data_IF_180250782667
#
_entry.id   IF_180250782667
#
_cell.length_a   1.000
_cell.length_b   1.000
_cell.length_c   1.000
_cell.angle_alpha   90.00
_cell.angle_beta   90.00
_cell.angle_gamma   90.00
#
_symmetry.space_group_name_H-M   'P 1'
#
loop_
_entity.id
_entity.type
_entity.pdbx_description
1 polymer ?
#
# COMPACT_ATOMS: atom_id res chain seq x y z
N UNK A 1 -17.97 17.45 -17.64
CA UNK A 1 -16.59 16.95 -16.96
C UNK A 1 -16.18 18.21 -16.77
N UNK A 2 -15.54 18.97 -17.75
CA UNK A 2 -14.65 20.07 -17.08
C UNK A 2 -16.23 21.11 -15.95
N UNK A 3 -17.15 21.65 -15.60
CA UNK A 3 -17.80 22.33 -15.33
C UNK A 3 -17.55 21.64 -13.86
N UNK A 4 -17.73 20.32 -13.63
CA UNK A 4 -17.28 19.58 -12.26
C UNK A 4 -15.85 20.01 -11.70
N UNK A 5 -14.81 19.63 -12.50
CA UNK A 5 -14.03 20.08 -12.28
C UNK A 5 -13.34 21.29 -11.95
N UNK A 6 -13.96 21.98 -12.15
CA UNK A 6 -13.69 23.71 -12.31
C UNK A 6 -14.08 24.24 -10.63
N UNK A 7 -15.68 23.34 -10.45
CA UNK A 7 -16.04 23.35 -9.29
C UNK A 7 -15.54 23.21 -8.23
N UNK A 8 -14.85 21.77 -8.43
CA UNK A 8 -14.04 21.56 -7.26
C UNK A 8 -12.75 22.26 -7.32
N UNK A 9 -11.80 22.59 -8.29
CA UNK A 9 -11.03 23.85 -8.17
C UNK A 9 -11.45 25.00 -7.76
N UNK A 10 -12.59 25.82 -7.66
CA UNK A 10 -12.81 27.02 -7.09
C UNK A 10 -13.07 26.46 -5.48
N UNK A 11 -13.90 25.29 -5.35
CA UNK A 11 -14.37 25.17 -4.02
C UNK A 11 -12.90 24.74 -2.84
N UNK A 12 -11.78 24.19 -3.48
CA UNK A 12 -10.44 23.79 -3.04
C UNK A 12 -9.39 25.33 -2.55
N UNK A 13 -9.84 26.04 -3.82
CA UNK A 13 -9.21 27.35 -3.68
C UNK A 13 -9.61 28.41 -2.29
N UNK A 14 -11.19 28.15 -2.57
CA UNK A 14 -12.19 28.95 -1.36
C UNK A 14 -11.54 28.38 0.20
N UNK A 15 -12.09 26.89 0.31
CA UNK A 15 -11.18 26.12 1.08
C UNK A 15 -9.73 26.79 1.76
N UNK A 16 -8.92 27.30 0.78
CA UNK A 16 -7.82 27.29 1.23
C UNK A 16 -7.65 28.69 1.38
N UNK A 17 -8.24 29.48 1.14
CA UNK A 17 -8.63 31.05 1.15
C UNK A 17 -9.34 31.35 2.58
N UNK A 18 -10.32 30.52 2.71
CA UNK A 18 -10.67 30.74 4.50
C UNK A 18 -9.94 29.98 5.83
N UNK A 19 -9.24 28.92 5.18
CA UNK A 19 -8.32 28.60 6.20
C UNK A 19 -7.11 29.59 6.77
N UNK A 20 -6.49 30.36 5.39
CA UNK A 20 -5.82 31.23 5.68
C UNK A 20 -5.91 33.01 6.60
N UNK A 21 -7.67 32.75 6.08
CA UNK A 21 -7.95 33.39 6.97
C UNK A 21 -8.43 33.41 8.49
N UNK A 22 -8.33 31.65 8.62
CA UNK A 22 -8.58 31.52 9.81
C UNK A 22 -7.42 31.37 10.73
N UNK A 23 -6.26 31.11 10.03
CA UNK A 23 -4.87 31.26 11.00
C UNK A 23 -4.71 32.67 10.96
N UNK A 24 -4.63 33.50 10.24
CA UNK A 24 -4.99 35.23 10.42
C UNK A 24 -5.71 35.94 11.35
N UNK A 25 -6.63 35.37 11.78
CA UNK A 25 -7.87 35.56 12.99
C UNK A 25 -7.38 35.41 13.87
N UNK A 26 -6.92 33.94 14.38
CA UNK A 26 -6.69 33.12 15.64
C UNK A 26 -4.91 34.28 16.12
N UNK A 27 -4.34 33.79 14.73
CA UNK A 27 -3.11 34.78 15.54
C UNK A 27 -3.08 36.08 15.99
N UNK A 28 -4.15 37.01 15.40
CA UNK A 28 -4.17 38.38 15.36
C UNK A 28 -4.58 38.28 16.96
N UNK A 29 -5.93 37.10 17.47
CA UNK A 29 -6.29 37.21 18.79
C UNK A 29 -5.28 37.03 19.68
N UNK A 30 -4.12 36.17 19.74
CA UNK A 30 -3.20 35.65 20.19
C UNK A 30 -2.06 36.73 20.49
N UNK A 31 -1.92 37.51 19.34
CA UNK A 31 -1.08 38.86 19.56
C UNK A 31 -1.81 40.24 20.03
N UNK A 32 -3.35 40.54 20.04
CA UNK A 32 -3.61 41.32 21.10
C UNK A 32 -4.11 41.35 22.49
N UNK A 33 -3.80 39.31 22.95
CA UNK A 33 -3.87 39.15 23.81
C UNK A 33 -2.17 39.02 24.98
N UNK A 34 -1.41 39.16 23.57
CA UNK A 34 0.01 39.61 23.98
C UNK A 34 0.52 40.74 24.66
N UNK A 35 -0.42 41.68 23.59
CA UNK A 35 -0.19 42.97 23.68
C UNK A 35 -0.84 44.02 24.83
N UNK A 36 -1.98 43.20 25.47
CA UNK A 36 -2.63 43.86 26.67
C UNK A 36 -1.65 43.16 27.62
N UNK A 37 -0.89 42.28 27.60
CA UNK A 37 0.21 42.28 29.25
C UNK A 37 1.19 42.57 28.66
N UNK A 38 1.73 43.00 27.94
CA UNK A 38 3.05 43.37 27.48
C UNK A 38 3.17 45.37 28.66
N UNK A 39 4.15 46.10 28.85
CA UNK A 39 4.53 46.86 29.50
C UNK A 39 4.62 47.80 28.56
N UNK A 40 3.76 49.04 28.27
CA UNK A 40 3.91 50.08 27.36
C UNK A 40 5.53 49.96 26.52
N UNK A 41 6.25 50.24 27.16
CA UNK A 41 7.66 50.33 26.67
C UNK A 41 7.83 49.36 25.70
N UNK A 42 7.59 48.18 25.83
CA UNK A 42 7.79 46.95 25.10
C UNK A 42 7.31 46.93 23.98
N UNK A 43 6.17 47.60 23.77
CA UNK A 43 5.01 47.39 22.75
C UNK A 43 5.61 47.58 21.52
N UNK A 44 6.09 48.60 21.01
CA UNK A 44 6.75 49.14 19.25
C UNK A 44 7.80 47.86 19.42
N UNK A 45 8.56 47.56 20.43
CA UNK A 45 9.90 46.91 20.32
C UNK A 45 9.13 44.91 19.60
N UNK A 46 8.10 44.70 20.50
CA UNK A 46 7.18 43.78 19.86
C UNK A 46 6.43 44.06 18.86
N UNK A 47 5.83 44.81 18.66
CA UNK A 47 4.89 45.09 17.42
C UNK A 47 6.39 44.77 15.56
N UNK A 48 7.51 45.36 16.60
CA UNK A 48 8.49 45.38 14.88
C UNK A 48 8.88 43.72 14.82
N UNK A 49 8.83 43.31 15.72
CA UNK A 49 9.06 42.03 15.59
C UNK A 49 8.45 41.02 15.13
N UNK A 50 7.06 41.50 15.48
CA UNK A 50 5.75 40.79 14.32
C UNK A 50 5.54 40.82 13.38
N UNK A 51 6.02 42.18 12.97
CA UNK A 51 5.86 42.74 11.38
C UNK A 51 6.85 41.92 10.93
N UNK A 52 8.09 40.81 11.29
CA UNK A 52 8.81 40.37 10.79
C UNK A 52 8.45 38.99 10.45
N UNK A 53 7.24 38.50 11.51
CA UNK A 53 6.83 37.17 11.65
C UNK A 53 6.95 36.41 9.74
N UNK A 54 7.18 35.52 9.66
CA UNK A 54 6.88 34.60 8.19
C UNK A 54 5.51 33.86 8.59
N UNK A 55 4.66 33.67 7.78
CA UNK A 55 3.20 32.51 7.65
C UNK A 55 3.52 31.29 8.68
N UNK A 56 4.34 31.34 8.77
CA UNK A 56 4.82 29.70 9.16
C UNK A 56 4.68 29.93 10.74
N UNK A 57 5.84 30.57 10.75
CA UNK A 57 5.43 31.10 12.24
C UNK A 57 4.04 31.78 12.69
N UNK A 58 3.14 32.52 12.00
CA UNK A 58 2.10 32.92 12.38
C UNK A 58 0.98 31.79 13.03
N UNK A 59 1.24 30.49 12.29
CA UNK A 59 0.83 29.08 12.93
C UNK A 59 0.88 28.97 13.70
N UNK A 60 -0.36 29.14 14.83
CA UNK A 60 -0.80 28.45 16.44
C UNK A 60 -0.32 26.87 16.61
N UNK A 61 0.14 27.28 17.75
CA UNK A 61 -0.01 25.35 18.41
C UNK A 61 -1.35 24.78 17.72
N UNK A 62 -2.11 24.62 17.78
CA UNK A 62 -4.02 24.41 17.35
C UNK A 62 -3.67 24.14 15.62
N UNK A 63 -3.23 25.70 15.00
CA UNK A 63 -3.50 25.86 13.54
C UNK A 63 -2.68 24.52 13.30
N UNK A 64 -1.34 24.34 13.54
CA UNK A 64 -0.13 23.00 13.42
C UNK A 64 -0.94 21.74 13.64
N UNK A 65 -1.60 21.80 14.83
CA UNK A 65 -2.64 20.43 15.72
C UNK A 65 -3.49 20.41 14.22
N UNK A 66 -4.37 21.23 13.65
CA UNK A 66 -5.35 20.91 12.94
C UNK A 66 -4.98 20.79 11.78
N UNK A 67 -4.01 20.76 11.23
CA UNK A 67 -3.19 21.02 9.65
C UNK A 67 -2.73 19.79 9.70
N UNK A 68 -2.02 18.67 10.68
CA UNK A 68 -1.72 17.58 10.88
C UNK A 68 -3.00 16.48 10.96
N UNK A 69 -3.81 16.91 11.50
CA UNK A 69 -5.19 16.36 11.48
C UNK A 69 -6.11 15.72 10.17
N UNK A 70 -5.38 16.81 9.35
CA UNK A 70 -6.14 17.37 8.32
C UNK A 70 -5.63 15.97 6.83
N UNK A 71 -3.82 16.69 7.13
CA UNK A 71 -2.94 15.33 6.37
C UNK A 71 -3.22 13.82 6.73
N UNK A 72 -3.48 13.75 8.36
CA UNK A 72 -3.69 12.71 8.16
C UNK A 72 -4.97 11.59 7.77
N UNK A 73 -5.96 12.51 7.78
CA UNK A 73 -7.19 12.73 7.03
C UNK A 73 -7.05 12.18 5.71
N UNK A 74 -6.53 12.76 4.95
CA UNK A 74 -6.09 12.77 3.07
C UNK A 74 -5.09 11.98 3.13
N UNK A 75 -4.08 11.39 4.10
CA UNK A 75 -3.49 10.24 3.50
C UNK A 75 -4.33 8.49 3.50
N UNK A 76 -5.16 8.67 4.90
CA UNK A 76 -6.25 7.74 5.33
C UNK A 76 -7.26 7.32 3.97
N UNK A 77 -7.50 8.63 3.28
CA UNK A 77 -8.57 8.93 2.04
C UNK A 77 -7.44 7.71 1.05
N UNK A 78 -6.47 8.69 0.83
CA UNK A 78 -5.89 8.02 -0.32
C UNK A 78 -5.29 6.85 -0.18
N UNK A 79 -4.81 6.50 0.98
CA UNK A 79 -4.45 4.73 1.18
C UNK A 79 -6.06 3.79 0.86
N UNK A 80 -7.23 4.23 1.05
CA UNK A 80 -8.14 2.96 1.19
C UNK A 80 -8.80 3.30 -0.58
N UNK A 81 -8.35 4.20 -1.11
CA UNK A 81 -8.90 4.78 -2.33
C UNK A 81 -7.71 3.64 -3.26
N UNK A 82 -5.99 3.77 -3.08
CA UNK A 82 -5.16 2.78 -3.36
C UNK A 82 -5.37 1.39 -2.86
N UNK A 83 -5.71 0.93 -1.68
CA UNK A 83 -6.69 -0.22 -1.78
C UNK A 83 -7.42 -0.50 -2.67
N UNK A 84 -8.65 -0.12 -2.85
CA UNK A 84 -9.42 -0.30 -3.82
C UNK A 84 -9.12 -0.20 -5.43
N UNK A 85 -8.33 0.55 -5.85
CA UNK A 85 -7.54 0.57 -7.06
C UNK A 85 -6.73 -0.95 -7.23
N UNK A 86 -6.04 -1.38 -5.95
CA UNK A 86 -5.62 -2.70 -6.21
C UNK A 86 -6.18 -3.65 -6.36
N UNK A 87 -7.32 -4.08 -5.52
CA UNK A 87 -8.71 -5.10 -5.46
C UNK A 87 -8.63 -5.13 -7.20
N UNK A 88 -9.55 -4.00 -7.54
CA UNK A 88 -9.54 -3.29 -9.26
C UNK A 88 -8.95 -4.30 -10.21
N UNK A 89 -7.54 -3.83 -10.10
CA UNK A 89 -6.14 -4.52 -11.15
C UNK A 89 -6.31 -5.73 -10.51
N UNK A 90 -5.88 -6.16 -9.47
CA UNK A 90 -5.68 -7.80 -9.31
C UNK A 90 -7.39 -8.84 -9.70
N UNK A 91 -8.37 -8.31 -9.73
CA UNK A 91 -9.53 -8.97 -9.98
C UNK A 91 -9.77 -8.68 -11.69
N UNK A 92 -8.91 -7.56 -11.99
CA UNK A 92 -8.65 -7.61 -13.51
C UNK A 92 -8.09 -8.97 -14.29
N UNK A 93 -6.65 -8.45 -13.90
CA UNK A 93 -5.86 -9.90 -14.24
C UNK A 93 -6.34 -11.37 -13.82
N UNK A 94 -6.61 -11.39 -13.17
CA UNK A 94 -7.79 -12.87 -12.97
C UNK A 94 -8.85 -12.94 -13.89
N UNK A 95 -9.41 -11.72 -13.86
CA UNK A 95 -10.39 -11.88 -15.13
C UNK A 95 -10.01 -12.18 -16.44
N UNK A 96 -8.39 -11.83 -16.54
CA UNK A 96 -7.86 -11.67 -17.90
C UNK A 96 -6.96 -13.78 -17.95
N UNK A 97 -6.78 -13.78 -16.89
CA UNK A 97 -5.94 -15.40 -16.79
C UNK A 97 -7.31 -16.15 -17.06
N UNK A 98 -8.74 -15.89 -16.10
CA UNK A 98 -9.90 -16.77 -16.91
C UNK A 98 -9.82 -16.90 -18.15
N UNK A 99 -9.97 -16.14 -18.84
CA UNK A 99 -10.70 -15.85 -20.21
C UNK A 99 -9.17 -16.34 -21.39
N UNK A 100 -8.43 -17.12 -20.22
CA UNK A 100 -6.90 -16.85 -21.22
C UNK A 100 -7.61 -18.50 -21.24
N UNK A 101 -7.14 -19.23 -19.84
CA UNK A 101 -7.62 -20.37 -19.41
C UNK A 101 -8.77 -21.36 -20.77
N UNK A 102 -10.34 -20.42 -20.19
CA UNK A 102 -11.61 -20.60 -20.79
C UNK A 102 -11.33 -21.07 -22.49
N UNK A 103 -10.29 -20.49 -23.08
CA UNK A 103 -10.00 -20.72 -24.66
C UNK A 103 -9.35 -22.12 -24.64
N UNK A 104 -8.94 -22.83 -24.02
CA UNK A 104 -7.73 -23.58 -23.98
C UNK A 104 -9.11 -25.15 -23.70
N UNK A 105 -9.32 -26.21 -24.65
CA UNK A 105 -10.43 -27.36 -24.10
C UNK A 105 -9.79 -27.87 -23.47
N UNK A 106 -10.59 -28.26 -22.67
CA UNK A 106 -10.44 -29.21 -21.14
C UNK A 106 -9.33 -30.81 -21.60
N UNK A 107 -9.69 -31.09 -22.50
CA UNK A 107 -8.98 -32.13 -22.60
C UNK A 107 -7.66 -31.50 -23.17
N UNK A 108 -7.04 -30.72 -23.72
CA UNK A 108 -5.84 -29.96 -24.33
C UNK A 108 -5.36 -29.32 -22.60
N UNK A 109 -6.24 -28.44 -21.71
CA UNK A 109 -5.14 -28.23 -20.37
C UNK A 109 -4.83 -29.67 -19.56
N UNK A 110 -5.46 -30.77 -19.68
CA UNK A 110 -5.19 -32.09 -18.86
C UNK A 110 -3.48 -32.32 -19.29
N UNK A 111 -3.49 -32.43 -20.98
CA UNK A 111 -2.28 -32.95 -21.77
C UNK A 111 -1.44 -31.92 -21.15
N UNK A 112 -1.21 -30.71 -21.17
CA UNK A 112 -0.61 -29.51 -20.58
C UNK A 112 -0.16 -29.34 -18.88
N UNK A 113 -0.99 -30.16 -18.16
CA UNK A 113 -0.58 -30.51 -17.04
C UNK A 113 -0.27 -31.51 -17.04
N UNK A 114 -0.17 -32.42 -17.88
CA UNK A 114 0.68 -33.52 -17.42
C UNK A 114 2.16 -33.05 -18.32
N UNK A 115 2.63 -32.61 -18.89
CA UNK A 115 3.90 -31.81 -19.55
C UNK A 115 4.54 -31.20 -18.40
N UNK A 116 3.93 -30.12 -17.51
CA UNK A 116 4.16 -29.88 -16.77
C UNK A 116 4.54 -30.34 -15.58
N UNK A 117 3.55 -31.67 -15.36
CA UNK A 117 4.39 -32.31 -14.52
C UNK A 117 5.42 -32.93 -14.62
N UNK A 118 5.81 -33.48 -15.98
CA UNK A 118 6.90 -34.20 -16.14
C UNK A 118 8.00 -33.68 -16.22
N UNK A 119 7.86 -32.05 -16.46
CA UNK A 119 8.76 -30.94 -16.20
C UNK A 119 9.09 -30.86 -14.63
N UNK A 120 8.16 -31.33 -13.94
CA UNK A 120 8.49 -30.83 -12.18
C UNK A 120 9.16 -32.14 -11.39
N UNK A 121 9.41 -33.27 -12.22
CA UNK A 121 9.80 -34.43 -11.62
C UNK A 121 9.02 -35.49 -10.71
N UNK A 122 7.26 -35.60 -10.89
CA UNK A 122 6.56 -36.21 -10.50
C UNK A 122 6.24 -37.21 -11.23
N UNK A 123 6.66 -38.72 -10.97
CA UNK A 123 6.46 -39.71 -12.00
C UNK A 123 4.95 -40.49 -11.59
N UNK A 124 4.50 -40.41 -10.97
CA UNK A 124 2.64 -40.60 -10.71
C UNK A 124 2.17 -40.46 -11.88
N UNK A 125 0.81 -41.09 -12.03
CA UNK A 125 0.16 -41.18 -13.45
C UNK A 125 -0.74 -40.17 -13.26
N UNK A 126 -1.17 -39.54 -13.75
CA UNK A 126 -2.59 -38.80 -13.30
C UNK A 126 -4.11 -39.70 -13.53
N UNK A 127 -4.43 -40.46 -12.48
CA UNK A 127 -5.22 -41.18 -12.49
C UNK A 127 -6.43 -39.98 -11.78
N UNK A 128 -7.89 -39.99 -12.35
CA UNK A 128 -8.98 -38.65 -12.14
C UNK A 128 -8.92 -38.09 -10.65
N UNK A 129 -8.00 -37.10 -10.78
CA UNK A 129 -7.65 -36.15 -9.65
C UNK A 129 -9.23 -36.46 -8.23
N UNK A 130 -9.46 -37.09 -7.58
CA UNK A 130 -10.39 -36.91 -6.27
C UNK A 130 -9.66 -35.31 -6.22
N UNK A 131 -10.06 -34.15 -5.78
CA UNK A 131 -9.48 -33.18 -5.15
C UNK A 131 -8.25 -32.85 -4.28
N UNK A 132 -8.63 -34.02 -3.43
CA UNK A 132 -7.93 -34.45 -1.98
C UNK A 132 -6.47 -34.74 -2.98
N UNK A 133 -6.38 -35.29 -4.22
CA UNK A 133 -4.75 -35.56 -4.27
C UNK A 133 -4.02 -34.16 -4.63
N UNK A 134 -4.85 -33.37 -5.58
CA UNK A 134 -4.54 -32.24 -6.31
C UNK A 134 -3.97 -30.95 -4.62
N UNK A 135 -4.28 -31.09 -3.47
CA UNK A 135 -5.19 -30.75 -2.41
C UNK A 135 -3.53 -30.94 -1.94
N UNK A 136 -3.31 -32.04 -1.93
CA UNK A 136 -1.94 -32.91 -1.17
C UNK A 136 -0.37 -32.37 -2.02
N UNK A 137 -0.66 -32.84 -3.31
CA UNK A 137 0.45 -31.60 -4.21
C UNK A 137 0.41 -30.53 -4.19
N UNK A 138 -0.48 -29.57 -3.95
CA UNK A 138 -0.79 -28.30 -3.48
C UNK A 138 -0.10 -27.83 -2.24
N UNK A 139 -0.44 -28.76 -1.14
CA UNK A 139 0.07 -28.43 0.06
C UNK A 139 1.64 -28.99 0.30
N UNK A 140 2.30 -29.79 0.04
CA UNK A 140 3.41 -30.28 -0.21
C UNK A 140 4.05 -29.38 -0.99
N UNK A 141 3.65 -28.69 -1.70
CA UNK A 141 4.33 -27.23 -2.67
C UNK A 141 4.58 -26.41 -2.08
N UNK A 142 3.43 -26.36 -1.12
CA UNK A 142 2.94 -24.86 -0.05
C UNK A 142 4.05 -24.97 0.71
N UNK A 143 4.24 -26.31 1.45
CA UNK A 143 5.03 -26.72 2.65
C UNK A 143 6.04 -26.21 2.14
N UNK A 144 7.19 -26.96 0.58
CA UNK A 144 8.42 -26.16 0.54
C UNK A 144 8.77 -24.67 0.30
N UNK A 145 7.32 -24.32 0.13
CA UNK A 145 7.78 -22.57 -0.31
C UNK A 145 7.53 -21.99 0.95
N UNK A 146 6.59 -22.38 2.13
CA UNK A 146 6.57 -22.14 3.14
C UNK A 146 8.04 -21.57 4.14
N UNK A 147 8.84 -23.13 3.25
CA UNK A 147 10.41 -23.31 4.58
C UNK A 147 11.28 -22.41 3.64
N UNK A 148 11.02 -22.24 2.19
CA UNK A 148 11.64 -21.58 1.70
C UNK A 148 11.63 -19.67 2.16
N UNK A 149 10.33 -18.91 2.38
CA UNK A 149 10.14 -18.29 2.88
C UNK A 149 10.25 -18.00 4.22
N UNK A 150 10.46 -18.59 5.05
CA UNK A 150 10.74 -18.62 5.86
C UNK A 150 11.90 -18.62 6.81
N UNK A 151 13.21 -19.19 5.70
CA UNK A 151 14.27 -18.51 5.16
C UNK A 151 14.46 -17.18 5.05
N UNK A 152 13.38 -16.64 4.25
CA UNK A 152 13.78 -15.60 3.75
C UNK A 152 13.17 -14.28 4.50
N UNK A 153 12.26 -14.93 5.72
CA UNK A 153 11.46 -14.20 6.56
C UNK A 153 12.32 -14.11 7.62
N UNK A 154 13.15 -14.76 8.28
CA UNK A 154 14.57 -14.80 9.44
C UNK A 154 15.25 -13.77 8.74
N UNK A 155 15.60 -13.74 7.51
CA UNK A 155 16.55 -13.29 6.98
C UNK A 155 16.40 -11.42 7.06
N UNK A 156 14.52 -11.65 6.96
CA UNK A 156 14.37 -10.38 6.91
C UNK A 156 14.07 -9.58 8.42
N UNK A 157 14.01 -10.03 9.56
CA UNK A 157 14.18 -10.00 10.56
C UNK A 157 15.03 -9.43 11.34
N UNK A 158 16.28 -9.46 10.65
CA UNK A 158 17.60 -8.65 10.30
C UNK A 158 17.83 -7.42 10.08
N UNK A 159 16.94 -7.13 9.21
CA UNK A 159 17.14 -5.87 8.69
C UNK A 159 16.13 -4.72 9.41
N UNK A 160 15.27 -5.23 10.68
CA UNK A 160 14.38 -4.28 11.06
C UNK A 160 15.39 -4.26 12.43
N UNK A 161 16.84 -4.58 12.28
CA UNK A 161 17.62 -4.29 13.81
C UNK A 161 18.79 -3.22 13.36
N UNK A 162 18.07 -1.96 13.78
CA UNK A 162 19.17 -0.69 13.98
C UNK A 162 18.27 0.29 13.10
N UNK A 163 17.18 0.88 13.34
CA UNK A 163 16.85 2.35 13.11
C UNK A 163 17.97 3.52 13.58
N UNK A 164 18.84 3.40 14.26
CA UNK A 164 19.64 4.21 15.04
C UNK A 164 20.89 4.91 14.04
N UNK A 165 21.39 3.65 12.99
CA UNK A 165 22.85 3.66 12.97
C UNK A 165 22.41 3.77 10.94
N UNK A 166 21.73 4.19 10.47
CA UNK A 166 21.14 4.00 8.97
C UNK A 166 22.19 5.37 8.57
N UNK A 167 22.21 6.59 9.55
CA UNK A 167 22.40 7.86 8.80
C UNK A 167 23.99 7.98 8.80
N UNK A 168 25.00 6.96 8.69
CA UNK A 168 26.41 7.36 8.09
C UNK A 168 26.73 6.97 6.98
N UNK A 169 26.86 7.77 5.60
CA UNK A 169 28.11 7.89 4.35
C UNK A 169 28.48 6.69 3.61
N UNK A 170 29.27 5.76 4.96
CA UNK A 170 30.04 4.88 5.11
C UNK A 170 29.87 3.51 5.80
N UNK A 171 28.99 4.01 6.55
CA UNK A 171 28.55 2.07 7.31
C UNK A 171 28.33 1.55 6.48
N UNK A 172 28.60 -0.14 6.58
CA UNK A 172 28.23 -1.08 6.36
C UNK A 172 26.65 -1.15 5.91
N UNK A 173 25.92 -0.47 6.97
CA UNK A 173 24.49 -0.11 7.04
C UNK A 173 24.21 0.66 5.77
N UNK A 174 24.80 1.72 5.26
CA UNK A 174 24.12 2.62 4.42
C UNK A 174 24.26 1.78 2.94
N UNK A 175 24.71 0.71 2.37
CA UNK A 175 24.35 -0.24 1.21
C UNK A 175 22.98 -0.95 1.62
N UNK A 176 23.01 -1.45 2.83
CA UNK A 176 21.63 -1.89 3.25
C UNK A 176 20.34 -0.92 2.87
N UNK A 177 20.48 0.55 3.44
CA UNK A 177 19.95 1.84 2.85
C UNK A 177 19.64 1.99 2.08
N UNK A 178 20.07 1.90 0.95
CA UNK A 178 20.24 2.09 -0.40
C UNK A 178 19.74 1.14 -1.08
N UNK A 179 19.06 -0.45 -0.62
CA UNK A 179 19.01 -1.60 -0.85
C UNK A 179 17.42 -1.09 -0.52
N UNK A 180 17.30 -0.68 0.74
CA UNK A 180 15.33 -0.14 1.01
C UNK A 180 14.17 -0.26 0.24
N UNK A 181 14.68 0.70 -0.49
CA UNK A 181 13.38 1.00 -1.90
C UNK A 181 13.38 -0.59 -2.81
N UNK A 182 14.58 -1.07 -3.05
CA UNK A 182 14.31 -2.47 -3.62
C UNK A 182 13.84 -3.52 -3.04
N UNK A 183 14.39 -3.76 -1.44
CA UNK A 183 13.61 -4.61 -0.73
C UNK A 183 12.03 -4.41 -0.51
N UNK A 184 11.44 -3.15 -0.59
CA UNK A 184 10.25 -2.92 -0.42
C UNK A 184 9.92 -3.18 -1.97
N UNK A 185 10.19 -2.75 -3.23
CA UNK A 185 9.37 -3.47 -4.01
C UNK A 185 9.09 -4.69 -4.67
N UNK A 186 10.31 -5.42 -3.91
CA UNK A 186 10.71 -7.26 -3.66
C UNK A 186 9.80 -7.38 -3.11
N UNK A 187 8.85 -6.55 -2.30
CA UNK A 187 7.72 -7.27 -0.76
C UNK A 187 6.89 -7.03 -1.42
N UNK A 188 6.23 -5.52 -2.43
CA UNK A 188 5.69 -5.38 -3.21
C UNK A 188 4.93 -6.79 -3.94
N UNK A 189 6.06 -6.82 -4.60
CA UNK A 189 6.10 -7.99 -5.89
C UNK A 189 5.66 -9.36 -5.33
N UNK A 190 6.50 -10.27 -4.35
CA UNK A 190 5.84 -10.90 -3.44
C UNK A 190 5.04 -11.08 -3.24
N UNK A 191 4.24 -10.16 -2.37
CA UNK A 191 2.77 -9.84 -2.20
C UNK A 191 1.36 -9.78 -3.56
N UNK A 192 2.03 -9.33 -4.33
CA UNK A 192 1.21 -9.34 -5.75
C UNK A 192 1.11 -10.93 -6.07
N UNK A 193 2.19 -11.60 -6.52
CA UNK A 193 2.34 -12.89 -6.76
C UNK A 193 1.97 -13.76 -5.84
N UNK A 194 1.59 -13.89 -4.19
CA UNK A 194 0.74 -14.17 -2.98
C UNK A 194 -0.52 -14.30 -3.80
N UNK A 195 -0.86 -12.44 -4.10
CA UNK A 195 -2.50 -12.59 -4.40
C UNK A 195 -2.49 -13.60 -5.68
N UNK A 196 -2.08 -13.22 -7.22
CA UNK A 196 -2.27 -14.14 -7.58
C UNK A 196 -1.90 -15.69 -7.61
N UNK A 197 -1.32 -16.40 -7.04
CA UNK A 197 -1.25 -17.35 -6.12
C UNK A 197 -2.56 -17.85 -5.46
N UNK A 198 -2.99 -17.00 -4.93
CA UNK A 198 -4.72 -17.46 -4.24
C UNK A 198 -6.01 -17.19 -5.08
N UNK A 199 -5.78 -16.36 -5.87
CA UNK A 199 -6.35 -16.24 -7.30
C UNK A 199 -6.31 -17.44 -7.82
N UNK A 200 -5.52 -18.17 -8.08
CA UNK A 200 -5.06 -19.41 -9.35
C UNK A 200 -5.36 -20.42 -8.26
N UNK A 201 -5.02 -20.93 -7.30
CA UNK A 201 -5.81 -21.80 -5.75
C UNK A 201 -7.43 -21.75 -6.22
N UNK A 202 -8.03 -20.38 -6.23
CA UNK A 202 -9.63 -20.20 -5.64
C UNK A 202 -10.49 -20.60 -7.24
N UNK A 203 -9.59 -20.01 -8.19
CA UNK A 203 -9.69 -20.81 -9.46
C UNK A 203 -9.47 -22.62 -10.03
N UNK A 204 -8.56 -23.06 -9.32
CA UNK A 204 -8.57 -24.40 -8.96
C UNK A 204 -9.70 -25.07 -8.36
N UNK A 205 -10.19 -24.85 -7.00
CA UNK A 205 -10.61 -24.64 -6.68
C UNK A 205 -12.38 -24.97 -7.11
N UNK A 206 -12.83 -24.12 -7.58
CA UNK A 206 -13.80 -24.21 -8.69
C UNK A 206 -13.97 -25.03 -9.76
N UNK A 207 -12.63 -25.15 -10.38
CA UNK A 207 -12.75 -26.15 -11.65
C UNK A 207 -12.98 -27.42 -11.08
N UNK A 208 -12.35 -27.79 -9.65
CA UNK A 208 -12.48 -29.11 -9.40
C UNK A 208 -13.84 -29.17 -8.65
N UNK A 209 -14.66 -28.11 -8.11
CA UNK A 209 -16.15 -28.26 -7.56
C UNK A 209 -16.88 -29.08 -8.78
N UNK A 210 -16.77 -27.96 -9.95
CA UNK A 210 -17.63 -28.30 -11.07
C UNK A 210 -17.46 -29.51 -11.77
N UNK A 211 -16.17 -30.14 -11.37
CA UNK A 211 -16.39 -31.87 -12.20
C UNK A 211 -16.85 -32.61 -11.01
N UNK A 212 -17.07 -32.40 -9.79
CA UNK A 212 -17.91 -33.44 -9.20
C UNK A 212 -19.47 -33.34 -9.23
N UNK A 213 -19.67 -31.94 -9.79
CA UNK A 213 -21.28 -31.79 -10.06
C UNK A 213 -21.93 -32.30 -11.84
N UNK A 214 -20.61 -32.58 -12.33
CA UNK A 214 -20.37 -32.91 -13.71
C UNK A 214 -20.68 -34.80 -13.61
N UNK A 215 -20.88 -35.45 -12.69
CA UNK A 215 -20.08 -36.68 -12.68
C UNK A 215 -21.46 -37.35 -12.46
N UNK A 216 -22.92 -37.20 -11.93
CA UNK A 216 -24.15 -38.26 -12.13
C UNK A 216 -24.55 -37.79 -13.13
#
# INVERSE_FOLDING_TARGET
>A
MDEVANALAVSQTMMEKMQKLEISKNYDVEKFETLLRLPARDVNTFMEKEAKKTDDEKMTDMDRRIKRIREDKTDRAARTLQKYFRKIRVKGEQNHINKRISKIPAKRRVVLLEQIRQKMGEQQPIRRFGGYQVIRAVELHKGKQKLQKDWLAKLSIDVNFHDKNLSRPNSPTHFIANSIPTLIRKKAEMKHAEKMQEIDSSIMDIYCGFQKDNLH
#
